data_IF_461759979778
#
_entry.id   IF_461759979778
#
_cell.length_a   1.000
_cell.length_b   1.000
_cell.length_c   1.000
_cell.angle_alpha   90.00
_cell.angle_beta   90.00
_cell.angle_gamma   90.00
#
_symmetry.space_group_name_H-M   'P 1'
#
loop_
_entity.id
_entity.type
_entity.pdbx_description
1 polymer ?
#
# COMPACT_ATOMS: atom_id res chain seq x y z
N UNK A 1 14.92 -12.66 -18.34
CA UNK A 1 14.72 -12.00 -17.13
C UNK A 1 13.74 -11.54 -16.21
N UNK A 2 12.69 -12.20 -15.89
CA UNK A 2 11.38 -11.95 -15.83
C UNK A 2 10.64 -12.69 -14.43
N UNK A 3 11.67 -13.44 -13.86
CA UNK A 3 10.63 -14.02 -12.27
C UNK A 3 10.69 -13.66 -10.87
N UNK A 4 11.64 -12.57 -11.02
CA UNK A 4 11.69 -11.34 -9.64
C UNK A 4 10.92 -10.61 -9.74
N UNK A 5 9.94 -9.74 -10.46
CA UNK A 5 8.86 -8.73 -10.31
C UNK A 5 7.38 -9.38 -9.90
N UNK A 6 7.16 -10.98 -10.01
CA UNK A 6 6.25 -11.30 -9.51
C UNK A 6 5.95 -11.77 -7.64
N UNK A 7 7.43 -12.28 -7.61
CA UNK A 7 7.24 -12.50 -6.03
C UNK A 7 7.25 -10.75 -5.20
N UNK A 8 7.37 -9.94 -6.22
CA UNK A 8 7.54 -8.42 -5.19
C UNK A 8 6.28 -8.06 -5.32
N UNK A 9 4.89 -8.35 -5.83
CA UNK A 9 3.43 -8.29 -6.00
C UNK A 9 3.35 -8.07 -4.32
N UNK A 10 3.16 -6.90 -4.30
CA UNK A 10 2.16 -6.97 -2.70
C UNK A 10 0.97 -7.57 -2.90
N UNK A 11 0.99 -8.95 -2.10
CA UNK A 11 -0.32 -9.82 -2.02
C UNK A 11 -1.32 -8.54 -1.72
N UNK A 12 -2.33 -8.83 -2.36
CA UNK A 12 -4.02 -8.35 -2.15
C UNK A 12 -5.27 -8.95 -1.93
N UNK A 13 -5.64 -9.13 -0.37
CA UNK A 13 -6.93 -10.21 -0.20
C UNK A 13 -8.37 -9.63 -0.76
N UNK A 14 -8.67 -10.20 -1.76
CA UNK A 14 -9.74 -10.12 -1.77
C UNK A 14 -11.26 -9.74 -0.83
N UNK A 15 -11.31 -10.19 0.17
CA UNK A 15 -11.77 -10.93 1.68
C UNK A 15 -11.12 -10.90 2.80
N UNK A 16 -11.67 -10.63 4.09
CA UNK A 16 -10.79 -10.98 5.53
C UNK A 16 -11.62 -12.05 6.21
N UNK A 17 -10.57 -13.09 6.16
CA UNK A 17 -10.32 -14.41 6.93
C UNK A 17 -11.47 -14.98 5.62
N UNK A 18 -10.99 -14.85 4.54
CA UNK A 18 -11.93 -15.45 3.25
C UNK A 18 -13.44 -15.51 3.96
N UNK A 19 -14.07 -15.06 4.77
CA UNK A 19 -15.35 -15.07 5.51
C UNK A 19 -16.12 -13.67 5.18
N UNK A 20 -15.36 -12.50 5.23
CA UNK A 20 -16.29 -11.52 5.52
C UNK A 20 -15.91 -10.17 4.52
N UNK A 21 -16.14 -9.01 4.35
CA UNK A 21 -15.98 -8.01 3.30
C UNK A 21 -14.57 -7.55 3.87
N UNK A 22 -14.04 -6.80 3.40
CA UNK A 22 -12.50 -5.85 3.31
C UNK A 22 -13.05 -4.44 4.46
N UNK A 23 -14.40 -4.07 3.87
CA UNK A 23 -14.80 -3.23 4.96
C UNK A 23 -15.17 -3.30 7.04
N UNK A 24 -15.76 -4.44 7.09
CA UNK A 24 -16.11 -5.39 7.89
C UNK A 24 -14.29 -5.68 8.46
N UNK A 25 -13.65 -6.19 8.23
CA UNK A 25 -11.99 -6.50 8.42
C UNK A 25 -11.59 -5.01 8.85
N UNK A 26 -11.34 -4.12 7.85
CA UNK A 26 -10.75 -3.10 7.89
C UNK A 26 -11.35 -2.61 9.56
N UNK A 27 -13.06 -2.42 9.60
CA UNK A 27 -13.42 -2.05 10.61
C UNK A 27 -12.75 -2.51 11.82
N UNK A 28 -12.98 -4.17 12.14
CA UNK A 28 -12.51 -5.13 13.19
C UNK A 28 -11.07 -4.66 13.16
N UNK A 29 -10.25 -4.26 11.83
CA UNK A 29 -8.69 -4.30 12.58
C UNK A 29 -8.44 -3.03 13.01
N UNK A 30 -9.36 -1.47 12.91
CA UNK A 30 -9.15 -0.53 13.59
C UNK A 30 -9.45 -0.64 14.88
N UNK A 31 -11.09 -1.06 15.54
CA UNK A 31 -11.25 -1.46 16.35
C UNK A 31 -10.57 -2.00 17.38
N UNK A 32 -9.38 -2.91 16.72
CA UNK A 32 -8.74 -4.18 17.64
C UNK A 32 -7.34 -2.56 17.95
N UNK A 33 -6.97 -2.10 16.73
CA UNK A 33 -5.67 -0.77 17.17
C UNK A 33 -6.84 -0.03 18.22
N UNK A 34 -7.72 0.74 17.71
CA UNK A 34 -8.06 1.73 19.04
C UNK A 34 -8.38 0.82 20.68
N UNK A 35 -8.65 0.20 20.67
CA UNK A 35 -8.69 -0.83 22.18
C UNK A 35 -7.29 -0.84 22.43
N UNK A 36 -6.16 -1.67 21.55
CA UNK A 36 -4.88 -1.59 22.20
C UNK A 36 -4.25 -0.29 22.72
N UNK A 37 -4.51 0.79 22.29
CA UNK A 37 -3.96 1.94 22.16
C UNK A 37 -4.76 2.55 23.28
N UNK A 38 -6.18 2.47 23.98
CA UNK A 38 -6.50 3.07 25.09
C UNK A 38 -5.98 1.98 25.89
N UNK A 39 -5.56 0.77 25.79
CA UNK A 39 -5.29 0.03 27.07
C UNK A 39 -3.78 0.75 27.33
N UNK A 40 -3.26 1.18 26.29
CA UNK A 40 -1.65 1.94 26.48
C UNK A 40 -1.94 3.06 27.13
N UNK A 41 -3.34 3.89 27.33
CA UNK A 41 -3.21 4.96 27.84
C UNK A 41 -3.76 4.73 29.95
N UNK A 42 -3.94 3.59 29.98
CA UNK A 42 -3.83 3.02 31.96
C UNK A 42 -2.24 3.20 31.61
N UNK A 43 -1.49 2.47 30.84
CA UNK A 43 0.07 3.09 31.05
C UNK A 43 0.54 4.17 31.38
N UNK A 44 0.14 4.85 30.88
CA UNK A 44 0.04 6.42 31.26
C UNK A 44 -0.39 7.16 32.90
N UNK A 45 -1.40 6.38 33.21
CA UNK A 45 -1.77 6.41 34.49
C UNK A 45 -0.90 6.09 35.41
N UNK A 46 -0.16 4.89 35.30
CA UNK A 46 0.74 4.66 36.07
C UNK A 46 1.79 5.65 36.30
N UNK A 47 2.35 6.60 35.71
CA UNK A 47 3.00 7.67 35.63
C UNK A 47 2.72 9.13 36.52
N UNK A 48 1.20 9.06 36.23
CA UNK A 48 0.68 10.11 37.70
C UNK A 48 0.67 9.25 39.15
N UNK A 49 0.67 8.32 39.22
CA UNK A 49 1.17 7.38 40.41
C UNK A 49 2.34 7.29 41.06
N UNK A 50 3.24 8.05 40.08
CA UNK A 50 4.60 8.27 40.88
C UNK A 50 5.60 7.48 40.26
N UNK A 51 5.08 6.39 39.65
CA UNK A 51 6.58 5.16 38.86
C UNK A 51 7.44 6.14 37.62
N UNK A 52 8.72 5.77 37.80
CA UNK A 52 9.80 6.03 37.14
C UNK A 52 10.12 5.87 36.10
N UNK A 53 9.52 5.91 35.01
CA UNK A 53 9.57 5.48 33.51
C UNK A 53 10.58 5.71 32.72
N UNK A 54 11.38 4.88 32.01
CA UNK A 54 12.35 5.16 30.85
C UNK A 54 11.76 6.09 30.00
N UNK A 55 13.03 7.25 29.18
CA UNK A 55 11.96 8.07 28.68
C UNK A 55 12.04 7.02 26.89
N UNK A 56 12.54 5.97 27.13
CA UNK A 56 12.07 5.31 25.86
C UNK A 56 10.58 5.04 26.09
N UNK A 57 10.15 4.46 26.47
CA UNK A 57 8.86 4.01 27.25
C UNK A 57 7.71 5.41 27.11
N UNK A 58 8.08 6.55 27.80
CA UNK A 58 7.37 7.71 27.56
C UNK A 58 7.18 8.01 26.10
N UNK A 59 8.14 8.18 25.35
CA UNK A 59 7.95 8.19 23.81
C UNK A 59 7.09 7.33 22.79
N UNK A 60 7.22 5.85 23.40
CA UNK A 60 6.28 4.85 23.13
C UNK A 60 4.53 5.55 23.62
N UNK A 61 4.54 5.93 24.91
CA UNK A 61 3.07 5.97 25.16
C UNK A 61 2.81 7.61 24.67
N UNK A 62 4.01 8.69 24.52
CA UNK A 62 3.31 9.61 23.96
C UNK A 62 2.98 9.01 22.05
N UNK A 63 3.40 8.68 21.36
CA UNK A 63 3.43 8.25 19.96
C UNK A 63 1.73 7.68 19.81
N UNK A 64 1.61 6.44 21.07
CA UNK A 64 0.03 5.89 21.19
C UNK A 64 -1.10 6.63 21.38
N UNK A 65 -0.42 7.64 22.28
CA UNK A 65 -1.93 9.50 22.02
C UNK A 65 -2.01 9.42 20.88
N UNK A 66 -1.08 9.96 20.21
CA UNK A 66 -1.24 10.81 18.56
C UNK A 66 -1.93 9.75 18.20
N UNK A 67 -1.45 8.73 17.60
CA UNK A 67 -2.15 7.83 17.18
C UNK A 67 -3.27 7.15 17.13
N UNK A 68 -3.64 7.16 18.50
CA UNK A 68 -5.34 7.19 19.45
C UNK A 68 -5.68 7.65 18.78
N UNK A 69 -5.69 8.93 18.70
CA UNK A 69 -6.58 10.69 18.19
C UNK A 69 -6.81 10.63 16.47
N UNK A 70 -5.38 10.16 16.30
CA UNK A 70 -5.84 9.90 14.93
C UNK A 70 -6.44 9.02 14.22
N UNK A 71 -6.70 7.79 14.55
CA UNK A 71 -7.61 6.46 14.59
C UNK A 71 -9.27 6.63 14.69
N UNK A 72 -9.31 7.47 16.13
CA UNK A 72 -10.70 8.03 16.69
C UNK A 72 -11.15 8.92 15.21
N UNK A 73 -10.40 9.91 14.80
CA UNK A 73 -10.86 10.65 13.50
C UNK A 73 -11.00 10.02 12.36
N UNK A 74 -10.32 9.12 11.90
CA UNK A 74 -10.45 8.49 10.55
C UNK A 74 -11.19 7.00 10.88
N UNK A 75 -11.45 6.37 12.09
CA UNK A 75 -12.55 5.02 12.19
C UNK A 75 -13.82 5.19 12.02
N UNK A 76 -14.65 7.01 12.01
CA UNK A 76 -16.13 7.08 11.31
C UNK A 76 -15.89 7.09 9.51
N UNK A 77 -14.58 7.59 8.65
CA UNK A 77 -14.57 7.38 7.45
C UNK A 77 -14.27 6.54 6.83
N UNK A 78 -14.58 4.81 7.58
CA UNK A 78 -14.37 3.59 7.22
C UNK A 78 -15.97 3.16 6.64
N UNK A 79 -16.75 3.54 7.09
CA UNK A 79 -17.98 3.44 6.75
C UNK A 79 -18.54 4.58 5.60
N UNK A 80 -17.87 5.63 5.63
CA UNK A 80 -18.17 6.57 4.68
C UNK A 80 -17.51 6.61 3.65
N UNK A 81 -16.30 5.48 3.82
CA UNK A 81 -15.14 5.24 1.89
C UNK A 81 -14.57 6.51 1.69
N UNK A 82 -14.41 7.68 2.51
CA UNK A 82 -13.69 8.61 1.74
C UNK A 82 -12.28 8.61 1.35
N UNK A 83 -11.68 8.41 0.42
CA UNK A 83 -10.66 7.69 -0.22
C UNK A 83 -9.48 8.22 0.57
N UNK A 84 -9.53 9.62 0.90
CA UNK A 84 -8.36 10.32 1.34
C UNK A 84 -8.00 9.81 2.88
N UNK A 85 -9.01 9.81 3.84
CA UNK A 85 -8.58 9.67 5.15
C UNK A 85 -8.81 7.78 5.17
N UNK A 86 -9.63 7.03 4.49
CA UNK A 86 -9.30 5.31 4.15
C UNK A 86 -7.66 5.06 4.17
N UNK A 87 -7.19 5.53 3.23
CA UNK A 87 -5.54 5.97 2.43
C UNK A 87 -5.43 6.40 4.07
N UNK A 88 -5.19 7.53 4.66
CA UNK A 88 -4.60 7.74 5.26
C UNK A 88 -5.00 6.52 6.77
N UNK A 89 -5.60 6.32 6.55
CA UNK A 89 -6.11 5.26 7.72
C UNK A 89 -4.91 3.57 7.62
N UNK A 90 -4.64 3.90 6.31
CA UNK A 90 -3.60 1.95 5.90
C UNK A 90 -2.56 2.29 5.92
N UNK A 91 -2.05 3.88 5.88
CA UNK A 91 -0.77 4.56 6.24
C UNK A 91 -0.30 4.69 7.41
N UNK A 92 -1.44 5.10 8.21
CA UNK A 92 -1.30 4.85 9.54
C UNK A 92 -0.93 3.38 10.83
N UNK A 93 -1.94 2.85 9.98
CA UNK A 93 -1.82 0.85 10.44
C UNK A 93 -0.69 0.78 9.92
N UNK A 94 -0.13 1.32 9.06
CA UNK A 94 1.08 0.39 8.77
C UNK A 94 2.52 0.96 9.27
N UNK A 95 2.51 2.57 9.39
CA UNK A 95 3.80 3.39 10.25
C UNK A 95 3.54 2.56 11.43
N UNK A 96 2.08 2.12 12.35
CA UNK A 96 2.17 1.96 13.63
C UNK A 96 2.55 0.48 13.32
N UNK A 97 2.12 -0.09 12.49
CA UNK A 97 2.88 -1.44 12.88
C UNK A 97 4.69 -2.06 12.49
N UNK A 98 5.25 -0.52 12.09
CA UNK A 98 6.87 -0.58 11.47
C UNK A 98 7.06 -0.15 12.81
N UNK A 99 6.41 0.99 13.65
CA UNK A 99 6.79 1.38 14.71
C UNK A 99 6.65 0.55 16.04
N UNK A 100 6.14 -0.08 16.06
CA UNK A 100 5.85 -1.18 16.94
C UNK A 100 7.13 -1.98 16.70
N UNK A 101 7.39 -2.55 15.83
CA UNK A 101 7.97 -3.47 15.31
C UNK A 101 9.39 -2.76 15.77
N UNK A 102 9.69 -1.65 15.92
CA UNK A 102 11.28 -1.41 15.77
C UNK A 102 11.09 -1.21 17.32
N UNK A 103 10.28 -1.17 18.51
CA UNK A 103 10.36 -1.40 19.72
C UNK A 103 10.18 -2.37 20.13
N UNK A 104 9.45 -3.85 19.31
CA UNK A 104 9.30 -5.02 19.73
C UNK A 104 11.02 -5.63 19.22
N UNK A 105 11.48 -4.85 18.47
CA UNK A 105 13.17 -5.17 17.81
C UNK A 105 14.00 -4.67 19.37
N UNK A 106 14.06 -3.25 19.56
CA UNK A 106 14.48 -2.83 20.58
C UNK A 106 14.65 -3.32 21.90
N UNK A 107 12.96 -3.73 22.55
CA UNK A 107 13.34 -4.89 23.57
C UNK A 107 13.66 -5.57 23.40
N UNK A 108 13.69 -6.55 22.51
CA UNK A 108 14.15 -8.14 21.91
C UNK A 108 16.06 -7.99 22.81
N UNK A 109 16.58 -6.81 21.57
CA UNK A 109 17.81 -6.61 22.04
C UNK A 109 18.29 -6.34 23.38
N UNK A 110 17.62 -5.23 23.93
CA UNK A 110 17.92 -4.89 25.33
C UNK A 110 17.48 -5.88 26.21
N UNK A 111 16.40 -6.40 26.31
CA UNK A 111 15.95 -8.07 27.04
C UNK A 111 17.54 -9.15 26.72
N UNK A 112 18.02 -9.16 25.80
CA UNK A 112 18.94 -9.97 25.28
C UNK A 112 20.31 -9.90 26.40
N UNK A 113 21.06 -8.50 25.96
CA UNK A 113 21.94 -7.38 26.66
C UNK A 113 21.67 -7.87 28.31
N UNK A 114 20.37 -7.65 28.57
CA UNK A 114 20.24 -7.53 30.33
C UNK A 114 20.63 -9.24 30.38
N UNK A 115 20.12 -10.34 29.95
CA UNK A 115 20.03 -11.94 29.70
C UNK A 115 21.58 -12.10 30.18
N UNK A 116 22.73 -11.53 29.08
CA UNK A 116 23.56 -11.66 29.20
C UNK A 116 24.72 -10.87 30.20
N UNK A 117 24.18 -9.81 30.80
CA UNK A 117 24.52 -9.14 31.45
C UNK A 117 24.86 -9.81 33.12
N UNK A 118 23.59 -10.06 33.18
CA UNK A 118 22.69 -10.97 34.35
C UNK A 118 23.71 -12.55 34.54
N UNK A 119 24.44 -12.54 33.80
CA UNK A 119 25.17 -14.24 34.07
C UNK A 119 26.56 -13.36 33.93
N UNK A 120 27.19 -12.79 33.98
CA UNK A 120 28.19 -12.04 33.79
C UNK A 120 28.68 -11.29 35.17
N UNK A 121 27.37 -10.96 36.04
CA UNK A 121 27.54 -10.37 37.35
C UNK A 121 27.96 -8.77 37.02
N UNK A 122 27.83 -8.33 35.96
CA UNK A 122 28.17 -6.62 35.50
C UNK A 122 27.05 -5.93 35.54
N UNK A 123 27.53 -4.75 35.80
CA UNK A 123 26.54 -3.58 35.78
C UNK A 123 25.67 -3.32 34.83
N UNK A 124 23.96 -3.84 34.62
CA UNK A 124 23.50 -3.74 33.57
C UNK A 124 23.33 -2.70 33.30
N UNK A 125 23.38 -2.42 31.84
CA UNK A 125 23.42 -0.92 30.65
C UNK A 125 22.63 -1.31 29.71
N UNK A 126 21.63 -0.38 29.58
CA UNK A 126 20.76 -0.33 28.13
C UNK A 126 19.54 0.71 28.39
N UNK A 127 18.70 1.18 27.24
CA UNK A 127 17.53 1.88 27.47
C UNK A 127 16.74 0.91 28.16
N UNK A 128 16.06 1.30 29.48
CA UNK A 128 15.11 0.39 29.65
C UNK A 128 15.59 -0.77 30.63
N UNK A 129 16.62 -1.01 30.43
CA UNK A 129 17.12 -2.28 31.60
C UNK A 129 17.06 -2.10 33.07
N UNK A 130 16.89 -0.94 33.95
CA UNK A 130 16.44 -1.15 35.09
C UNK A 130 14.95 -1.90 35.36
N UNK A 131 13.96 -1.20 34.64
CA UNK A 131 12.79 -1.87 34.39
C UNK A 131 12.71 -3.27 33.83
N UNK A 132 13.33 -3.86 33.33
CA UNK A 132 13.37 -5.04 32.79
C UNK A 132 14.13 -5.71 33.95
N UNK A 133 15.19 -5.14 34.18
CA UNK A 133 15.95 -6.52 35.59
C UNK A 133 14.75 -6.25 36.97
N UNK A 134 14.07 -5.15 37.39
CA UNK A 134 13.28 -5.11 38.36
C UNK A 134 11.84 -5.88 38.00
N UNK A 135 11.70 -6.13 36.34
CA UNK A 135 10.13 -6.98 36.11
C UNK A 135 10.71 -8.41 36.40
N UNK A 136 11.82 -8.73 35.41
CA UNK A 136 11.62 -9.94 35.06
C UNK A 136 12.08 -10.81 36.68
N UNK A 137 12.50 -10.84 37.24
CA UNK A 137 12.49 -11.58 38.68
C UNK A 137 13.87 -12.39 38.15
N UNK A 138 14.77 -12.01 37.74
CA UNK A 138 15.73 -12.92 37.81
C UNK A 138 16.90 -13.14 38.72
N UNK A 139 16.14 -14.38 39.28
CA UNK A 139 16.84 -14.91 40.68
C UNK A 139 18.30 -15.35 40.35
N UNK A 140 19.24 -14.96 39.76
CA UNK A 140 20.70 -14.76 39.37
C UNK A 140 21.25 -15.05 41.14
N UNK A 141 22.35 -15.81 41.17
CA UNK A 141 22.91 -16.13 42.24
C UNK A 141 24.00 -14.81 42.14
N UNK A 142 24.69 -13.73 42.98
CA UNK A 142 25.31 -12.59 42.76
C UNK A 142 26.53 -13.04 42.79
N UNK A 143 26.77 -14.59 43.00
CA UNK A 143 28.39 -14.85 42.82
C UNK A 143 28.13 -16.35 41.93
N UNK A 144 29.21 -16.37 41.03
CA UNK A 144 29.38 -17.18 39.71
C UNK A 144 30.24 -18.64 40.44
N UNK A 145 29.43 -19.50 41.78
CA UNK A 145 30.25 -20.49 41.70
C UNK A 145 29.59 -21.59 41.00
N UNK A 146 30.21 -21.98 39.86
CA UNK A 146 30.41 -22.91 38.98
C UNK A 146 30.80 -24.22 39.89
N UNK A 147 30.12 -25.63 40.05
CA UNK A 147 30.50 -26.27 40.95
C UNK A 147 31.93 -26.82 41.59
N UNK A 148 32.28 -26.50 42.81
CA UNK A 148 33.55 -27.65 42.66
C UNK A 148 33.51 -28.64 43.23
N UNK A 149 34.47 -29.38 42.04
CA UNK A 149 34.31 -30.49 42.04
C UNK A 149 35.85 -31.05 42.75
N UNK A 150 35.21 -32.54 44.27
CA UNK A 150 36.07 -32.30 45.31
C UNK A 150 37.24 -33.63 44.52
N UNK A 151 38.20 -33.52 44.39
CA UNK A 151 39.19 -34.97 43.46
C UNK A 151 39.61 -35.27 45.13
N UNK A 152 39.62 -36.26 45.45
CA UNK A 152 40.27 -37.12 46.63
C UNK A 152 41.55 -37.75 45.81
N UNK A 153 42.86 -37.25 46.44
CA UNK A 153 43.98 -37.59 45.42
C UNK A 153 45.23 -38.00 47.13
N UNK A 154 45.74 -39.14 46.65
CA UNK A 154 46.73 -40.01 47.97
C UNK A 154 47.80 -38.70 48.72
N UNK A 155 47.62 -37.28 48.24
CA UNK A 155 48.35 -36.15 49.12
C UNK A 155 47.33 -35.38 49.36
N UNK A 156 45.83 -35.36 49.58
CA UNK A 156 44.74 -34.49 50.36
C UNK A 156 43.59 -34.44 48.91
N UNK A 157 42.42 -33.76 49.59
CA UNK A 157 41.65 -32.98 48.70
C UNK A 157 42.37 -32.25 47.72
N UNK A 158 41.47 -31.96 46.19
CA UNK A 158 42.23 -30.80 45.26
C UNK A 158 40.40 -30.59 44.90
N UNK A 159 40.90 -29.33 45.34
CA UNK A 159 39.50 -28.57 44.65
C UNK A 159 39.59 -27.77 42.91
N UNK A 160 39.31 -28.67 42.00
CA UNK A 160 39.23 -27.67 40.72
C UNK A 160 37.61 -27.06 40.24
N UNK A 161 38.30 -25.94 40.20
CA UNK A 161 37.12 -24.61 40.15
C UNK A 161 37.11 -25.57 38.11
N UNK A 162 35.79 -25.42 37.94
CA UNK A 162 35.42 -25.77 36.73
C UNK A 162 34.83 -24.45 35.99
N UNK A 163 35.70 -23.49 35.53
CA UNK A 163 34.67 -22.28 34.96
C UNK A 163 33.76 -22.30 34.08
N UNK A 164 32.68 -21.74 34.12
CA UNK A 164 31.26 -22.04 33.35
C UNK A 164 32.26 -21.98 31.98
N UNK A 165 31.91 -23.63 30.89
CA UNK A 165 31.99 -23.36 29.57
C UNK A 165 31.56 -22.04 29.09
N UNK A 166 32.42 -21.81 28.32
CA UNK A 166 32.22 -20.74 27.28
C UNK A 166 31.47 -20.61 25.96
N UNK A 167 30.37 -22.04 26.58
CA UNK A 167 29.17 -21.61 24.88
C UNK A 167 28.40 -20.26 24.24
N UNK A 168 28.49 -20.40 23.23
CA UNK A 168 28.06 -19.21 22.48
C UNK A 168 26.56 -18.57 23.68
N UNK A 169 26.91 -17.47 24.34
CA UNK A 169 25.49 -17.04 24.94
C UNK A 169 24.42 -16.68 23.71
N UNK A 170 24.78 -16.40 22.71
CA UNK A 170 23.70 -15.91 21.81
C UNK A 170 23.01 -17.26 21.67
N UNK A 171 23.39 -18.65 21.05
CA UNK A 171 22.49 -19.74 20.76
C UNK A 171 22.06 -20.22 22.28
N UNK A 172 22.98 -20.32 23.09
CA UNK A 172 22.44 -20.75 24.43
C UNK A 172 21.31 -20.32 25.07
N UNK A 173 20.67 -18.74 24.93
CA UNK A 173 19.90 -18.04 25.42
C UNK A 173 19.31 -18.51 24.34
N UNK A 174 18.41 -18.41 23.45
CA UNK A 174 17.48 -18.67 22.59
C UNK A 174 17.32 -19.92 22.76
N UNK A 175 17.87 -20.77 22.57
CA UNK A 175 17.86 -22.02 22.92
C UNK A 175 17.65 -22.97 24.12
N UNK A 176 17.29 -21.89 25.06
CA UNK A 176 16.02 -22.25 26.07
C UNK A 176 14.71 -22.52 26.05
N UNK A 177 14.17 -23.64 26.15
CA UNK A 177 12.70 -23.93 25.66
C UNK A 177 11.39 -23.08 26.15
N UNK A 178 11.39 -22.21 26.94
CA UNK A 178 10.77 -20.76 27.04
C UNK A 178 10.77 -19.81 26.42
N UNK A 179 12.04 -19.25 25.94
CA UNK A 179 12.90 -18.53 24.85
C UNK A 179 11.82 -18.88 23.23
N UNK A 180 12.21 -20.22 23.04
CA UNK A 180 11.84 -20.74 21.90
C UNK A 180 10.68 -20.81 21.69
N UNK A 181 9.56 -20.94 22.62
CA UNK A 181 7.92 -20.37 22.60
C UNK A 181 7.52 -19.45 22.28
N UNK A 182 8.49 -18.47 23.16
CA UNK A 182 8.07 -16.99 23.10
C UNK A 182 8.16 -16.17 21.48
N UNK A 183 9.64 -16.46 21.28
CA UNK A 183 9.91 -16.37 19.47
C UNK A 183 9.03 -16.61 18.72
N UNK A 184 8.63 -17.90 18.78
CA UNK A 184 7.35 -18.39 17.90
C UNK A 184 6.21 -17.67 17.98
N UNK A 185 5.64 -17.49 19.15
CA UNK A 185 4.30 -16.73 19.45
C UNK A 185 5.00 -14.95 19.14
N UNK A 186 5.70 -14.15 18.59
CA UNK A 186 6.26 -13.44 18.70
C UNK A 186 5.80 -13.15 17.00
N UNK A 187 6.46 -14.04 16.70
CA UNK A 187 6.40 -14.32 14.51
C UNK A 187 5.20 -14.45 14.23
N UNK A 188 4.40 -15.19 14.77
CA UNK A 188 3.26 -15.66 14.58
C UNK A 188 2.13 -14.32 14.74
N UNK A 189 2.42 -13.76 16.00
CA UNK A 189 1.37 -12.39 15.92
C UNK A 189 2.21 -11.15 15.11
N UNK A 190 3.21 -11.46 15.01
CA UNK A 190 3.66 -10.51 13.48
C UNK A 190 3.29 -10.75 12.37
N UNK A 191 3.64 -12.47 11.82
CA UNK A 191 2.77 -12.47 10.68
C UNK A 191 1.06 -12.25 10.91
N UNK A 192 0.42 -12.56 11.59
CA UNK A 192 -1.06 -11.98 11.75
C UNK A 192 -0.92 -10.05 11.32
N UNK A 193 0.05 -9.51 12.30
CA UNK A 193 -0.19 -8.00 11.85
C UNK A 193 0.01 -7.64 10.49
N UNK A 194 1.04 -8.41 9.74
CA UNK A 194 1.56 -8.22 8.43
C UNK A 194 0.33 -8.64 7.70
N UNK A 195 -0.59 -9.39 7.88
CA UNK A 195 -1.51 -9.73 7.29
C UNK A 195 -2.64 -8.76 7.29
N UNK A 196 -2.90 -8.07 8.81
CA UNK A 196 -4.44 -7.08 8.66
C UNK A 196 -3.72 -5.85 7.93
N UNK A 197 -1.94 -5.39 7.95
CA UNK A 197 -1.65 -4.35 7.12
C UNK A 197 -2.23 -4.51 5.60
N UNK A 198 -2.09 -5.82 5.17
CA UNK A 198 -2.10 -5.90 3.43
C UNK A 198 -3.46 -6.01 3.59
N UNK A 199 -4.82 -6.11 4.44
CA UNK A 199 -6.06 -6.32 4.42
C UNK A 199 -6.57 -4.89 4.49
N UNK A 200 -5.64 -3.55 5.44
CA UNK A 200 -5.81 -2.34 5.71
C UNK A 200 -5.48 -1.53 3.96
N UNK A 201 -4.72 -1.75 3.38
CA UNK A 201 -3.84 -1.34 2.19
C UNK A 201 -4.80 -1.42 1.04
N UNK A 202 -5.92 -3.35 1.22
CA UNK A 202 -6.44 -3.82 0.31
C UNK A 202 -7.56 -2.86 0.16
N UNK A 203 -8.31 -2.77 0.96
CA UNK A 203 -9.50 -1.90 1.65
C UNK A 203 -9.34 -0.18 0.89
N UNK A 204 -8.33 0.65 1.58
CA UNK A 204 -7.39 1.57 1.17
C UNK A 204 -7.88 1.89 -0.67
N UNK A 205 -7.18 0.81 -1.08
CA UNK A 205 -6.74 0.52 -2.60
C UNK A 205 -8.61 0.19 -2.97
N UNK A 206 -9.48 -0.26 -2.68
CA UNK A 206 -10.81 -0.93 -3.12
C UNK A 206 -11.35 0.26 -2.86
N UNK A 207 -11.52 1.58 -1.69
CA UNK A 207 -12.12 2.42 -1.67
C UNK A 207 -11.60 3.82 -2.70
N UNK A 208 -10.48 3.89 -3.11
CA UNK A 208 -9.91 4.73 -3.76
C UNK A 208 -10.64 4.28 -5.16
N UNK A 209 -10.61 2.66 -5.89
CA UNK A 209 -10.62 2.59 -7.27
C UNK A 209 -12.34 2.41 -7.19
N UNK A 210 -13.24 2.31 -6.36
CA UNK A 210 -14.52 2.95 -6.08
C UNK A 210 -14.89 4.34 -6.93
N UNK A 211 -14.00 5.08 -5.82
CA UNK A 211 -14.03 6.65 -6.04
C UNK A 211 -13.73 6.76 -7.79
N UNK A 212 -12.66 6.36 -8.06
CA UNK A 212 -12.16 6.50 -9.44
C UNK A 212 -13.17 6.21 -10.39
N UNK A 213 -13.83 5.35 -10.13
CA UNK A 213 -14.44 4.61 -11.21
C UNK A 213 -16.60 5.04 -11.00
N UNK A 214 -16.73 5.97 -10.07
CA UNK A 214 -17.70 6.83 -10.32
C UNK A 214 -17.94 7.91 -10.93
N UNK A 215 -18.53 8.01 -12.41
CA UNK A 215 -18.60 8.93 -12.91
C UNK A 215 -18.95 10.14 -11.94
N UNK A 216 -18.00 11.64 -11.64
CA UNK A 216 -18.52 12.27 -11.19
C UNK A 216 -18.60 13.16 -12.55
N UNK A 217 -19.77 13.98 -12.87
CA UNK A 217 -20.08 14.66 -14.37
C UNK A 217 -19.72 15.90 -13.81
N UNK A 218 -18.19 15.69 -14.03
CA UNK A 218 -17.84 17.32 -13.71
C UNK A 218 -18.04 17.99 -15.10
N UNK A 219 -19.15 18.88 -15.22
CA UNK A 219 -19.24 19.95 -15.87
C UNK A 219 -18.61 20.82 -15.99
N UNK A 220 -17.19 20.52 -17.15
CA UNK A 220 -16.36 21.53 -17.77
C UNK A 220 -16.99 22.44 -18.68
N UNK A 221 -16.97 23.43 -19.02
CA UNK A 221 -17.45 24.37 -20.29
C UNK A 221 -17.06 24.24 -20.84
N UNK A 222 -17.59 23.65 -21.90
CA UNK A 222 -17.90 23.08 -23.46
C UNK A 222 -17.25 23.73 -24.50
N UNK A 223 -16.42 25.24 -24.17
CA UNK A 223 -15.95 25.93 -25.07
C UNK A 223 -14.81 26.22 -25.52
N UNK A 224 -13.94 24.74 -24.74
CA UNK A 224 -12.29 24.68 -25.51
C UNK A 224 -12.33 23.60 -26.81
N UNK A 225 -12.42 23.96 -27.64
CA UNK A 225 -12.73 22.99 -28.92
C UNK A 225 -11.03 22.29 -29.74
N UNK A 226 -10.52 22.10 -28.74
CA UNK A 226 -9.66 21.05 -28.64
C UNK A 226 -8.41 20.13 -27.23
N UNK A 227 -9.80 19.84 -26.86
CA UNK A 227 -9.53 18.78 -25.72
C UNK A 227 -10.08 17.48 -26.13
N UNK A 228 -8.84 16.92 -26.56
CA UNK A 228 -9.64 15.35 -27.00
C UNK A 228 -9.94 14.80 -25.77
N UNK A 229 -11.16 13.66 -26.04
CA UNK A 229 -11.72 12.94 -25.25
C UNK A 229 -10.94 12.40 -24.22
N UNK A 230 -9.96 11.53 -24.95
CA UNK A 230 -9.17 10.59 -24.49
C UNK A 230 -8.18 11.59 -23.40
N UNK A 231 -7.49 12.32 -23.25
CA UNK A 231 -6.94 13.33 -22.28
C UNK A 231 -7.97 14.20 -21.35
N UNK A 232 -9.01 13.88 -21.60
CA UNK A 232 -9.99 14.43 -20.29
C UNK A 232 -10.27 13.06 -18.80
N UNK A 233 -10.45 12.02 -19.93
CA UNK A 233 -10.45 10.24 -19.70
C UNK A 233 -9.26 9.97 -18.48
N UNK A 234 -8.10 10.86 -19.13
CA UNK A 234 -6.90 10.90 -18.80
C UNK A 234 -6.86 11.58 -17.21
N UNK A 235 -7.25 12.94 -17.38
CA UNK A 235 -7.28 13.68 -16.12
C UNK A 235 -8.01 13.27 -15.19
N UNK A 236 -9.31 13.22 -15.36
CA UNK A 236 -10.08 12.22 -14.47
C UNK A 236 -10.00 11.30 -13.33
N UNK A 237 -8.86 10.40 -13.90
CA UNK A 237 -7.99 9.00 -13.84
C UNK A 237 -7.25 8.86 -12.26
N UNK A 238 -6.94 10.24 -12.36
CA UNK A 238 -6.10 10.70 -11.06
C UNK A 238 -6.75 10.90 -9.64
N UNK A 239 -7.07 10.02 -8.52
CA UNK A 239 -8.19 10.51 -7.60
C UNK A 239 -7.48 12.01 -7.22
N UNK A 240 -6.30 12.95 -6.84
CA UNK A 240 -5.85 14.33 -6.04
C UNK A 240 -5.09 14.84 -7.10
N UNK A 241 -5.63 14.60 -8.50
CA UNK A 241 -5.01 15.93 -9.41
C UNK A 241 -5.60 17.03 -8.82
N UNK A 242 -4.54 18.06 -9.29
CA UNK A 242 -4.78 19.71 -8.90
C UNK A 242 -5.98 20.01 -9.28
N UNK A 243 -7.06 19.16 -10.46
CA UNK A 243 -8.03 19.88 -11.16
C UNK A 243 -9.06 19.25 -10.56
N UNK A 244 -9.03 18.03 -9.41
CA UNK A 244 -9.89 17.56 -9.16
C UNK A 244 -10.59 18.72 -7.95
N UNK A 245 -11.68 18.12 -7.62
CA UNK A 245 -12.15 19.09 -6.46
C UNK A 245 -11.33 18.69 -4.97
N UNK A 246 -11.29 17.43 -5.18
CA UNK A 246 -10.95 16.77 -3.93
C UNK A 246 -9.40 16.65 -3.45
N UNK A 247 -8.68 17.16 -5.07
CA UNK A 247 -7.07 17.50 -5.18
C UNK A 247 -7.12 18.58 -4.94
N UNK A 248 -7.34 19.69 -4.85
CA UNK A 248 -7.34 20.93 -3.82
C UNK A 248 -6.67 21.37 -2.73
N UNK A 249 -6.02 22.27 -2.52
CA UNK A 249 -5.25 22.64 -0.91
C UNK A 249 -4.44 21.21 -0.52
N UNK A 250 -4.50 21.55 0.63
CA UNK A 250 -3.16 20.65 1.57
C UNK A 250 -3.59 19.23 1.21
N UNK A 251 -5.14 19.10 1.96
CA UNK A 251 -5.39 17.50 1.03
C UNK A 251 -5.32 16.47 0.38
N UNK A 252 -5.35 17.01 -0.88
CA UNK A 252 -5.14 16.77 -2.65
C UNK A 252 -3.06 17.09 -2.61
N UNK A 253 -2.72 17.59 -2.07
CA UNK A 253 -1.27 17.32 -1.94
C UNK A 253 -0.75 16.29 -0.61
N UNK A 254 -1.37 15.85 0.25
CA UNK A 254 -0.97 14.52 1.35
C UNK A 254 -1.31 13.77 0.31
N UNK A 255 -2.68 13.45 -0.26
CA UNK A 255 -3.12 12.31 -1.00
C UNK A 255 -2.20 11.79 -2.19
N UNK A 256 -1.49 13.08 -3.04
CA UNK A 256 -0.50 12.83 -4.07
C UNK A 256 0.23 12.61 -3.36
N UNK A 257 1.59 12.46 -2.49
CA UNK A 257 2.37 12.02 -1.71
C UNK A 257 2.22 10.60 -1.03
N UNK A 258 0.88 9.98 -1.02
CA UNK A 258 0.54 9.06 -0.10
C UNK A 258 0.59 7.90 -1.58
N UNK A 259 -0.35 8.72 -2.62
CA UNK A 259 -0.37 7.99 -3.67
C UNK A 259 0.86 7.30 -4.81
N UNK A 260 1.92 8.42 -4.49
CA UNK A 260 2.94 8.53 -5.49
C UNK A 260 3.83 7.33 -4.52
N UNK A 261 3.82 6.91 -3.32
CA UNK A 261 4.59 6.40 -2.53
C UNK A 261 3.98 5.05 -3.05
N UNK A 262 4.02 4.20 -4.11
CA UNK A 262 3.68 2.97 -4.93
C UNK A 262 2.20 3.14 -5.81
N UNK A 263 2.63 4.55 -6.69
CA UNK A 263 1.76 4.40 -7.81
C UNK A 263 1.15 3.53 -8.46
N UNK A 264 1.83 2.60 -8.69
CA UNK A 264 1.50 1.07 -9.87
C UNK A 264 0.47 0.36 -8.43
N UNK A 265 1.02 0.56 -7.43
CA UNK A 265 -0.01 -0.90 -6.14
C UNK A 265 -1.13 -0.26 -6.44
N UNK A 266 -1.42 1.20 -6.25
CA UNK A 266 -2.58 1.86 -5.94
C UNK A 266 -3.41 2.44 -7.30
N UNK A 267 -3.08 3.00 -8.18
CA UNK A 267 -3.22 3.35 -9.77
C UNK A 267 -2.78 2.66 -10.83
N UNK A 268 -2.29 1.48 -10.73
CA UNK A 268 -1.50 0.98 -11.53
C UNK A 268 -2.89 -0.12 -12.53
N UNK A 269 -2.87 -0.01 -14.18
CA UNK A 269 -4.03 -1.08 -14.50
C UNK A 269 -3.41 -2.24 -14.17
N UNK A 270 -5.08 -3.26 -13.72
CA UNK A 270 -4.84 -4.71 -13.28
C UNK A 270 -4.19 -5.45 -14.69
N UNK A 271 -2.52 -5.36 -15.12
CA UNK A 271 -2.20 -6.25 -16.16
C UNK A 271 -3.11 -7.40 -16.25
N UNK A 272 -3.70 -8.14 -15.07
CA UNK A 272 -4.46 -9.29 -14.62
C UNK A 272 -6.04 -8.76 -15.33
N UNK A 273 -6.63 -8.10 -16.00
CA UNK A 273 -7.66 -7.90 -16.66
C UNK A 273 -7.45 -7.30 -17.91
N UNK A 274 -6.70 -6.74 -18.48
CA UNK A 274 -6.28 -6.35 -19.60
C UNK A 274 -6.24 -7.62 -20.89
N UNK A 275 -6.31 -9.01 -20.75
CA UNK A 275 -6.11 -9.85 -21.14
C UNK A 275 -7.85 -9.70 -21.47
N UNK A 276 -8.41 -9.91 -20.53
CA UNK A 276 -10.09 -9.44 -20.68
C UNK A 276 -10.70 -8.25 -21.63
N UNK A 277 -10.19 -7.49 -20.87
CA UNK A 277 -10.76 -5.99 -22.17
C UNK A 277 -10.43 -6.03 -23.05
N UNK A 278 -8.91 -6.80 -23.28
CA UNK A 278 -8.47 -6.96 -24.87
C UNK A 278 -9.34 -7.80 -25.62
N UNK A 279 -9.87 -8.55 -24.88
CA UNK A 279 -10.62 -9.59 -25.88
C UNK A 279 -12.37 -8.82 -25.48
N UNK A 280 -12.66 -8.26 -24.79
CA UNK A 280 -13.79 -7.97 -25.49
C UNK A 280 -14.08 -6.67 -25.70
N UNK A 281 -12.66 -5.98 -26.23
CA UNK A 281 -12.51 -4.57 -27.00
C UNK A 281 -12.01 -5.53 -28.85
N UNK A 282 -11.58 -6.66 -28.47
CA UNK A 282 -11.41 -7.32 -30.09
C UNK A 282 -12.59 -7.49 -30.24
N UNK A 283 -13.60 -7.96 -29.35
CA UNK A 283 -14.80 -8.67 -29.97
C UNK A 283 -16.64 -7.01 -30.20
N UNK A 284 -15.58 -6.19 -29.66
CA UNK A 284 -16.32 -4.76 -29.78
C UNK A 284 -15.74 -4.05 -31.22
N UNK A 285 -14.50 -4.34 -31.35
CA UNK A 285 -14.03 -3.82 -32.86
C UNK A 285 -14.52 -4.48 -33.70
N UNK A 286 -15.39 -5.98 -33.72
CA UNK A 286 -15.70 -6.66 -34.69
C UNK A 286 -17.40 -6.20 -34.84
N UNK A 287 -17.85 -5.27 -34.11
CA UNK A 287 -18.52 -5.36 -34.12
C UNK A 287 -19.16 -3.71 -34.42
N UNK A 288 -18.26 -2.59 -34.21
CA UNK A 288 -17.99 -1.59 -34.68
C UNK A 288 -17.46 -1.22 -35.87
N UNK A 289 -17.18 -2.30 -36.86
CA UNK A 289 -16.65 -2.19 -37.97
C UNK A 289 -17.96 -2.09 -39.30
N UNK A 290 -19.09 -1.88 -38.87
CA UNK A 290 -20.27 -2.15 -39.47
C UNK A 290 -20.65 -0.64 -40.50
N UNK A 291 -19.14 0.19 -40.14
CA UNK A 291 -19.24 1.19 -41.11
C UNK A 291 -18.78 1.10 -42.25
N UNK A 292 -19.01 0.70 -42.99
CA UNK A 292 -18.25 0.64 -44.44
C UNK A 292 -18.18 1.74 -45.11
N UNK A 293 -16.75 1.77 -45.62
CA UNK A 293 -16.22 3.06 -46.12
C UNK A 293 -17.58 3.50 -47.02
N UNK A 294 -17.98 5.22 -47.10
CA UNK A 294 -18.80 5.17 -47.73
C UNK A 294 -19.28 5.26 -49.51
N UNK A 295 -18.29 4.54 -49.91
CA UNK A 295 -18.59 4.08 -51.39
C UNK A 295 -19.35 2.74 -51.82
N UNK A 296 -19.00 1.82 -50.63
CA UNK A 296 -19.50 0.61 -50.59
C UNK A 296 -21.03 0.23 -49.87
N UNK A 297 -21.57 1.23 -49.18
CA UNK A 297 -22.90 1.72 -48.66
C UNK A 297 -23.74 2.19 -49.67
N UNK A 298 -22.99 3.75 -50.54
CA UNK A 298 -23.73 3.96 -51.50
C UNK A 298 -24.45 2.97 -52.67
N UNK A 299 -23.21 1.96 -52.52
CA UNK A 299 -23.79 0.91 -54.02
C UNK A 299 -24.73 -0.06 -53.27
N UNK A 300 -24.62 -0.58 -52.42
CA UNK A 300 -25.54 -1.35 -51.64
C UNK A 300 -27.14 -0.92 -51.53
N UNK A 301 -27.07 1.05 -51.28
CA UNK A 301 -28.09 1.85 -50.95
C UNK A 301 -29.12 1.72 -52.66
N UNK A 302 -27.88 2.03 -53.81
CA UNK A 302 -28.35 1.76 -55.14
C UNK A 302 -29.13 0.64 -55.36
N UNK A 303 -28.59 -0.68 -54.79
CA UNK A 303 -29.09 -1.88 -55.13
C UNK A 303 -30.20 -2.09 -54.18
N UNK A 304 -30.58 -1.45 -53.23
CA UNK A 304 -31.89 -1.80 -52.82
C UNK A 304 -32.92 -0.72 -52.78
N UNK A 305 -32.25 -0.04 -54.41
CA UNK A 305 -33.86 1.17 -54.46
C UNK A 305 -34.10 2.53 -53.49
N UNK A 306 -33.12 2.52 -52.13
CA UNK A 306 -33.28 3.39 -51.24
C UNK A 306 -32.23 4.15 -50.99
N UNK A 307 -31.69 4.96 -52.54
CA UNK A 307 -30.49 5.73 -52.59
C UNK A 307 -31.57 7.09 -52.31
N UNK A 308 -30.37 8.02 -51.44
CA UNK A 308 -30.94 8.99 -52.32
C UNK A 308 -31.09 10.03 -53.42
N UNK A 309 -32.11 10.94 -53.32
CA UNK A 309 -32.99 11.75 -54.57
C UNK A 309 -31.44 12.13 -55.47
N UNK A 310 -31.02 12.17 -57.15
CA UNK A 310 -30.09 12.62 -57.55
C UNK A 310 -30.02 14.21 -56.80
N UNK A 311 -29.00 14.92 -56.87
CA UNK A 311 -29.21 16.52 -56.73
C UNK A 311 -30.19 17.09 -57.61
N UNK A 312 -30.83 18.07 -58.01
CA UNK A 312 -31.52 18.53 -58.74
C UNK A 312 -30.03 19.42 -59.94
N UNK A 313 -30.13 19.42 -61.13
CA UNK A 313 -29.29 19.97 -62.00
C UNK A 313 -29.28 21.39 -61.39
N UNK A 314 -29.92 21.89 -60.89
CA UNK A 314 -29.74 23.25 -60.09
C UNK A 314 -28.76 23.04 -59.04
N UNK A 315 -28.54 22.67 -58.03
CA UNK A 315 -27.39 22.31 -57.00
C UNK A 315 -26.08 21.94 -57.64
N UNK A 316 -26.26 21.16 -58.90
CA UNK A 316 -24.61 20.83 -59.46
C UNK A 316 -24.52 22.42 -60.12
N UNK A 317 -25.09 22.94 -61.20
CA UNK A 317 -24.83 24.02 -61.72
C UNK A 317 -24.04 25.00 -60.88
N UNK A 318 -24.88 25.10 -59.44
CA UNK A 318 -24.26 26.18 -58.37
C UNK A 318 -22.80 25.58 -57.94
N UNK A 319 -22.86 24.59 -57.74
CA UNK A 319 -21.15 23.95 -57.64
C UNK A 319 -20.37 24.57 -58.76
N UNK A 320 -20.46 24.29 -59.74
CA UNK A 320 -19.53 24.46 -61.05
C UNK A 320 -19.37 26.11 -60.93
N UNK A 321 -20.44 27.17 -60.60
CA UNK A 321 -20.40 28.48 -60.55
C UNK A 321 -19.73 28.71 -59.47
N UNK A 322 -18.85 28.41 -58.59
CA UNK A 322 -18.25 28.77 -57.21
C UNK A 322 -16.99 28.16 -57.30
N UNK A 323 -16.11 28.95 -58.26
CA UNK A 323 -14.88 29.18 -58.21
C UNK A 323 -14.26 30.62 -58.73
N UNK A 324 -13.72 31.41 -57.69
CA UNK A 324 -12.51 31.65 -58.64
C UNK A 324 -11.54 31.70 -57.32
N UNK A 325 -11.05 30.78 -57.53
CA UNK A 325 -9.32 30.65 -57.05
C UNK A 325 -8.81 31.52 -57.99
N UNK A 326 -8.12 33.20 -56.88
CA UNK A 326 -7.38 33.74 -57.25
C UNK A 326 -5.69 33.01 -57.47
N UNK A 327 -5.10 32.40 -59.04
CA UNK A 327 -3.90 31.74 -58.58
C UNK A 327 -2.64 33.30 -58.71
N UNK A 328 -1.56 32.92 -57.66
CA UNK A 328 -0.46 33.80 -57.78
C UNK A 328 0.54 32.63 -58.57
N UNK A 329 1.26 33.15 -59.27
CA UNK A 329 2.12 32.46 -60.30
C UNK A 329 3.34 32.30 -59.70
N UNK A 330 4.10 31.18 -59.29
CA UNK A 330 4.52 30.57 -58.61
C UNK A 330 4.94 29.00 -58.80
N UNK A 331 5.81 28.37 -59.74
CA UNK A 331 6.63 27.06 -59.48
C UNK A 331 6.23 25.71 -59.17
N UNK A 332 6.23 25.01 -60.45
CA UNK A 332 6.18 23.83 -60.41
C UNK A 332 6.01 22.86 -59.68
N UNK A 333 5.40 21.40 -59.71
CA UNK A 333 5.95 20.02 -59.85
C UNK A 333 5.05 19.34 -60.33
N UNK A 334 5.38 18.47 -61.38
CA UNK A 334 5.28 17.29 -62.07
C UNK A 334 3.84 16.48 -61.10
N UNK A 335 2.73 16.43 -61.48
CA UNK A 335 2.10 15.23 -60.93
C UNK A 335 2.77 14.17 -62.00
N UNK A 336 2.81 12.94 -61.51
CA UNK A 336 3.06 11.82 -62.19
C UNK A 336 1.45 11.41 -62.13
N UNK A 337 1.87 10.96 -63.88
CA UNK A 337 0.53 9.80 -64.25
C UNK A 337 0.94 8.35 -64.07
N UNK A 338 -0.32 8.05 -63.36
CA UNK A 338 -0.44 6.30 -63.11
C UNK A 338 -1.52 6.06 -63.83
N UNK A 339 -1.66 5.67 -65.22
CA UNK A 339 -2.72 5.29 -66.22
C UNK A 339 -1.88 4.32 -67.13
N UNK A 340 -1.17 3.52 -67.12
CA UNK A 340 -0.61 2.21 -67.91
C UNK A 340 -1.12 1.12 -68.10
N UNK A 341 -2.21 0.78 -68.11
CA UNK A 341 -3.01 -1.09 -68.87
C UNK A 341 -1.67 -1.56 -69.58
N UNK A 342 -1.75 -2.90 -69.20
CA UNK A 342 -1.74 -3.77 -69.78
C UNK A 342 -1.83 -5.12 -69.66
#
# INVERSE_FOLDING_TARGET
MGFSSRFLRIPRPETFLYVMSLETGASLITLSLLLNKISGLYGLLALLTGYHLSPVQLSMYLYSLIALALAALLFPHIRKQSPLECLGLAWLYLLDSLINAAYTAAFGVTWFLVVSQSMDGGKISGPGSETIAQTAGFTSPKYDAAYVEIQHTSEGNKFVAHPPRSADHFSNAVAQPESFQSIIFIALLWAMRVYFVLVMLAFARQTLRLWVAVPKHTSLPTHSRNVSIASVADIDREPFSAYSPDGQGWKGKIGRIMVGIGHSYWLGEEEDGNWLSGINQKFRSRSSNVELPGPLERERRRRSGTGPPQPSQSVVRSGLMQQPIHEHPGTNVKMQDWGETR
#
